data_IF_039310947915
#
_entry.id   IF_039310947915
#
_cell.length_a   1.000
_cell.length_b   1.000
_cell.length_c   1.000
_cell.angle_alpha   90.00
_cell.angle_beta   90.00
_cell.angle_gamma   90.00
#
_symmetry.space_group_name_H-M   'P 1'
#
loop_
_entity.id
_entity.type
_entity.pdbx_description
1 polymer ?
#
# COMPACT_ATOMS: atom_id res chain seq x y z
N UNK A 1 22.82 20.57 65.02
CA UNK A 1 21.39 19.88 64.36
C UNK A 1 21.35 20.45 63.10
N UNK A 2 21.15 19.29 61.91
CA UNK A 2 21.12 20.01 60.85
C UNK A 2 20.13 18.90 60.64
N UNK A 3 18.91 19.08 59.59
CA UNK A 3 17.63 18.43 59.22
C UNK A 3 17.94 17.54 58.11
N UNK A 4 17.78 16.37 58.03
CA UNK A 4 18.17 15.09 57.23
C UNK A 4 16.98 14.74 56.49
N UNK A 5 16.18 16.19 55.64
CA UNK A 5 15.00 16.11 55.23
C UNK A 5 14.74 16.10 53.62
N UNK A 6 16.16 15.97 52.90
CA UNK A 6 16.31 16.43 51.19
C UNK A 6 16.65 15.43 50.87
N UNK A 7 16.93 14.12 50.79
CA UNK A 7 17.25 13.33 50.25
C UNK A 7 16.02 11.79 49.70
N UNK A 8 14.64 12.04 50.70
CA UNK A 8 13.99 11.17 50.34
C UNK A 8 12.99 11.47 49.21
N UNK A 9 12.98 12.55 48.95
CA UNK A 9 11.75 13.57 48.15
C UNK A 9 12.14 13.44 46.65
N UNK A 10 13.68 13.49 46.32
CA UNK A 10 14.07 13.29 45.34
C UNK A 10 14.41 11.82 44.36
N UNK A 11 14.33 11.14 45.29
CA UNK A 11 14.07 9.80 45.32
C UNK A 11 12.53 9.06 43.90
N UNK A 12 11.47 9.90 44.87
CA UNK A 12 10.24 9.85 44.30
C UNK A 12 10.29 10.53 43.21
N UNK A 13 10.89 11.33 42.72
CA UNK A 13 10.66 12.09 41.53
C UNK A 13 10.74 11.19 40.41
N UNK A 14 12.61 10.37 40.62
CA UNK A 14 12.85 9.83 39.55
C UNK A 14 12.56 8.71 38.75
N UNK A 15 11.49 7.63 39.91
CA UNK A 15 10.70 6.62 39.42
C UNK A 15 9.17 7.07 38.80
N UNK A 16 9.03 8.22 38.99
CA UNK A 16 7.67 8.91 38.37
C UNK A 16 8.05 8.95 36.76
N UNK A 17 9.11 9.28 36.34
CA UNK A 17 9.60 9.84 35.05
C UNK A 17 9.94 8.21 34.38
N UNK A 18 10.53 7.67 35.00
CA UNK A 18 10.97 6.23 34.16
C UNK A 18 9.72 5.90 34.19
N UNK A 19 8.53 5.32 34.88
CA UNK A 19 7.36 4.51 34.20
C UNK A 19 6.53 5.39 33.36
N UNK A 20 6.72 6.78 32.91
CA UNK A 20 6.05 7.21 32.02
C UNK A 20 6.89 7.35 30.50
N UNK A 21 8.05 7.23 30.71
CA UNK A 21 9.17 6.78 29.69
C UNK A 21 8.68 5.69 29.01
N UNK A 22 8.35 4.54 29.50
CA UNK A 22 7.92 3.17 29.47
C UNK A 22 6.74 2.83 28.78
N UNK A 23 5.66 3.72 29.28
CA UNK A 23 4.61 3.43 28.82
C UNK A 23 4.15 4.54 27.19
N UNK A 24 4.84 5.44 27.15
CA UNK A 24 5.01 5.90 25.65
C UNK A 24 5.75 5.00 24.85
N UNK A 25 6.64 4.31 25.09
CA UNK A 25 7.59 3.29 24.14
C UNK A 25 6.45 2.20 23.29
N UNK A 26 5.46 1.82 24.30
CA UNK A 26 4.80 0.75 23.85
C UNK A 26 3.60 1.12 22.99
N UNK A 27 3.37 2.64 22.80
CA UNK A 27 2.24 2.95 21.91
C UNK A 27 2.67 2.87 20.50
N UNK A 28 4.13 3.09 19.83
CA UNK A 28 4.46 3.58 19.22
C UNK A 28 4.66 2.48 17.50
N UNK A 29 4.33 1.00 18.07
CA UNK A 29 3.94 -0.14 17.13
C UNK A 29 2.07 -0.25 16.80
N UNK A 30 1.46 0.39 17.63
CA UNK A 30 -0.16 0.35 16.88
C UNK A 30 -0.72 0.84 16.03
N UNK A 31 0.23 1.57 14.80
CA UNK A 31 -0.46 2.05 14.03
C UNK A 31 0.59 1.79 12.49
N UNK A 32 1.66 1.04 12.48
CA UNK A 32 2.18 0.51 11.57
C UNK A 32 0.73 -0.33 10.94
N UNK A 33 0.23 -0.21 9.37
CA UNK A 33 -0.35 -1.01 8.99
C UNK A 33 0.38 -1.63 7.61
N UNK A 34 0.48 -2.65 7.17
CA UNK A 34 1.32 -3.75 6.53
C UNK A 34 0.64 -3.26 4.88
N UNK A 35 1.56 -3.36 4.00
CA UNK A 35 0.70 -3.07 2.50
C UNK A 35 -0.25 -4.07 2.22
N UNK A 36 0.00 -5.59 2.83
CA UNK A 36 -1.35 -6.40 2.47
C UNK A 36 -2.39 -6.46 3.47
N UNK A 37 -2.00 -5.20 4.39
CA UNK A 37 -3.61 -5.01 5.05
C UNK A 37 -4.35 -3.60 4.60
N UNK A 38 -3.31 -2.80 3.76
CA UNK A 38 -4.17 -1.84 3.18
C UNK A 38 -4.73 -2.38 1.70
N UNK A 39 -3.66 -3.39 1.22
CA UNK A 39 -4.33 -3.94 0.03
C UNK A 39 -5.71 -4.89 0.25
N UNK A 40 -5.78 -5.58 1.40
CA UNK A 40 -7.45 -6.42 1.91
C UNK A 40 -8.11 -5.76 2.68
N UNK A 41 -8.31 -4.41 2.88
CA UNK A 41 -9.16 -3.47 3.25
C UNK A 41 -9.93 -2.75 1.86
N UNK A 42 -8.60 -1.90 1.03
CA UNK A 42 -9.33 -1.89 -0.25
C UNK A 42 -10.17 -2.56 -1.17
N UNK A 43 -9.76 -4.05 -1.08
CA UNK A 43 -10.32 -4.78 -1.29
C UNK A 43 -11.65 -5.32 -1.10
N UNK A 44 -11.45 -5.65 0.31
CA UNK A 44 -13.13 -5.71 1.11
C UNK A 44 -13.79 -4.63 0.74
N UNK A 45 -13.67 -3.30 1.09
CA UNK A 45 -14.23 -2.08 0.91
C UNK A 45 -15.30 -1.88 -0.55
N UNK A 46 -14.09 -2.26 -1.57
CA UNK A 46 -15.01 -2.16 -2.83
C UNK A 46 -16.09 -2.93 -3.14
N UNK A 47 -15.94 -4.26 -2.64
CA UNK A 47 -16.23 -5.45 -2.79
C UNK A 47 -17.86 -5.33 -2.22
N UNK A 48 -17.58 -4.78 -0.68
CA UNK A 48 -18.68 -4.55 0.21
C UNK A 48 -19.90 -3.20 -0.35
N UNK A 49 -19.36 -2.57 -1.32
CA UNK A 49 -19.93 -1.21 -2.19
C UNK A 49 -20.54 -1.40 -3.54
N UNK A 50 -20.25 -2.85 -3.82
CA UNK A 50 -20.73 -3.12 -4.87
C UNK A 50 -22.04 -4.91 -4.73
N UNK A 51 -22.89 -4.45 -4.59
CA UNK A 51 -23.31 -5.59 -4.07
C UNK A 51 -23.75 -6.26 -5.39
N UNK A 52 -24.00 -5.79 -6.59
CA UNK A 52 -24.18 -6.47 -7.83
C UNK A 52 -23.17 -7.04 -8.37
N UNK A 53 -21.88 -6.84 -8.33
CA UNK A 53 -20.68 -7.55 -8.32
C UNK A 53 -20.66 -8.94 -8.97
N UNK A 54 -20.24 -9.18 -10.18
CA UNK A 54 -20.08 -10.60 -10.92
C UNK A 54 -19.09 -11.19 -9.52
N UNK A 55 -20.28 -12.58 -8.90
CA UNK A 55 -18.99 -13.33 -7.56
C UNK A 55 -17.82 -13.74 -8.10
N UNK A 56 -17.37 -14.20 -9.50
CA UNK A 56 -16.28 -14.48 -9.97
C UNK A 56 -15.30 -12.81 -10.00
N UNK A 57 -15.68 -12.23 -10.39
CA UNK A 57 -14.90 -10.47 -10.21
C UNK A 57 -14.66 -10.53 -8.68
N UNK A 58 -15.71 -10.56 -8.10
CA UNK A 58 -15.61 -10.22 -6.40
C UNK A 58 -14.80 -10.98 -5.90
N UNK A 59 -14.58 -12.09 -5.96
CA UNK A 59 -13.61 -13.35 -5.76
C UNK A 59 -11.94 -12.86 -6.29
N UNK A 60 -11.33 -12.69 -7.52
CA UNK A 60 -10.43 -12.36 -7.78
C UNK A 60 -10.64 -11.41 -7.03
N UNK A 61 -10.92 -9.90 -6.92
CA UNK A 61 -10.67 -8.64 -5.78
C UNK A 61 -10.15 -9.20 -4.68
N UNK A 62 -10.81 -9.94 -4.48
CA UNK A 62 -10.58 -10.53 -2.56
C UNK A 62 -9.34 -11.46 -2.58
N UNK A 63 -8.80 -11.74 -4.00
CA UNK A 63 -7.70 -12.66 -3.99
C UNK A 63 -6.30 -12.17 -4.45
N UNK A 64 -6.61 -10.27 -4.63
CA UNK A 64 -5.95 -9.38 -5.36
C UNK A 64 -5.48 -10.28 -6.72
N UNK A 65 -6.43 -10.74 -7.56
CA UNK A 65 -6.07 -10.77 -8.81
C UNK A 65 -6.57 -10.17 -9.82
N UNK A 66 -5.86 -9.79 -11.18
CA UNK A 66 -6.48 -9.54 -11.79
C UNK A 66 -6.72 -10.30 -13.13
N UNK A 67 -7.70 -9.99 -13.83
CA UNK A 67 -8.37 -11.25 -14.87
C UNK A 67 -8.90 -10.58 -16.40
N UNK A 68 -8.77 -11.05 -17.58
CA UNK A 68 -9.76 -10.23 -18.55
C UNK A 68 -11.38 -10.00 -18.20
N UNK A 69 -11.13 -8.85 -18.59
CA UNK A 69 -12.54 -7.83 -18.66
C UNK A 69 -12.62 -7.40 -17.71
N UNK A 70 -11.44 -7.04 -16.63
CA UNK A 70 -11.88 -6.52 -15.64
C UNK A 70 -11.95 -4.88 -15.86
N UNK A 71 -12.55 -4.09 -15.37
CA UNK A 71 -12.55 -2.36 -15.50
C UNK A 71 -11.37 -2.45 -14.55
N UNK A 72 -11.02 -0.99 -15.19
CA UNK A 72 -9.66 0.18 -14.58
C UNK A 72 -10.49 0.06 -13.04
N UNK A 73 -10.55 0.16 -12.51
CA UNK A 73 -11.54 0.00 -11.11
C UNK A 73 -11.50 -0.84 -10.42
N UNK A 74 -12.22 -2.01 -10.94
CA UNK A 74 -11.94 -3.13 -10.65
C UNK A 74 -10.27 -3.56 -10.35
N UNK A 75 -9.36 -3.55 -11.07
CA UNK A 75 -8.06 -3.08 -11.06
C UNK A 75 -7.21 -2.89 -10.08
N UNK A 76 -7.57 -1.37 -10.22
CA UNK A 76 -7.33 -0.51 -8.59
C UNK A 76 -8.01 -1.11 -7.80
N UNK A 77 -9.12 -1.65 -7.66
CA UNK A 77 -9.38 -2.59 -5.82
C UNK A 77 -8.49 -4.03 -5.61
N UNK A 78 -8.31 -4.75 -7.01
CA UNK A 78 -7.71 -5.63 -6.70
C UNK A 78 -5.96 -5.14 -6.66
N UNK A 79 -5.52 -4.60 -7.03
CA UNK A 79 -3.92 -4.11 -7.08
C UNK A 79 -3.45 -2.91 -6.98
N UNK A 80 -4.56 -2.09 -6.76
CA UNK A 80 -4.12 -0.70 -6.03
C UNK A 80 -4.06 0.28 -7.44
N UNK A 81 -3.43 1.25 -7.15
CA UNK A 81 -2.87 2.73 -8.32
C UNK A 81 -1.31 2.34 -8.66
N UNK A 82 -1.91 2.13 -10.12
CA UNK A 82 -0.41 1.82 -10.88
C UNK A 82 0.53 2.79 -11.01
N UNK A 83 1.67 2.65 -10.75
CA UNK A 83 3.24 3.77 -10.66
C UNK A 83 3.13 4.47 -11.98
N UNK A 84 3.17 3.99 -13.51
CA UNK A 84 2.76 4.79 -14.47
C UNK A 84 1.94 4.13 -15.29
N UNK A 85 1.36 5.22 -16.00
CA UNK A 85 0.17 4.84 -17.00
C UNK A 85 0.75 4.95 -18.33
N UNK A 86 1.01 4.25 -19.65
CA UNK A 86 1.42 4.53 -21.09
C UNK A 86 -0.07 4.50 -21.81
N UNK A 87 0.07 5.99 -22.74
CA UNK A 87 -1.59 5.78 -23.50
C UNK A 87 -1.15 5.74 -24.92
N UNK A 88 -1.76 4.70 -25.37
CA UNK A 88 -1.45 4.55 -26.83
C UNK A 88 -3.11 5.28 -27.76
N UNK A 89 -2.95 5.36 -29.37
CA UNK A 89 -4.31 5.41 -29.65
C UNK A 89 -5.20 6.17 -29.20
N UNK A 90 -4.84 7.69 -29.17
CA UNK A 90 -5.81 8.52 -27.84
C UNK A 90 -6.26 7.97 -27.01
N UNK A 91 -5.49 7.38 -26.19
CA UNK A 91 -5.89 6.01 -25.45
C UNK A 91 -7.04 5.21 -25.39
N UNK A 92 -7.33 4.67 -26.63
CA UNK A 92 -8.10 3.57 -26.78
C UNK A 92 -7.38 2.30 -26.32
N UNK A 93 -6.03 2.26 -26.06
CA UNK A 93 -5.56 1.04 -25.19
C UNK A 93 -4.67 2.35 -24.14
N UNK A 94 -4.42 1.37 -23.49
CA UNK A 94 -3.30 1.72 -22.06
C UNK A 94 -2.70 0.84 -21.44
N UNK A 95 -1.46 0.91 -21.17
CA UNK A 95 -0.38 -0.43 -20.15
C UNK A 95 -0.06 0.31 -19.04
N UNK A 96 -0.64 -0.01 -18.13
CA UNK A 96 -0.32 0.36 -16.68
C UNK A 96 0.28 -0.29 -16.16
N UNK A 97 1.47 0.54 -15.73
CA UNK A 97 3.00 -0.57 -14.60
C UNK A 97 2.62 -0.72 -13.32
N UNK A 98 2.37 -1.68 -13.21
CA UNK A 98 2.65 -1.67 -11.54
C UNK A 98 4.02 -2.03 -11.00
N UNK A 99 4.71 -1.41 -9.77
CA UNK A 99 6.34 -1.61 -9.36
C UNK A 99 6.12 -3.03 -8.81
N UNK A 100 7.48 -3.26 -8.11
CA UNK A 100 7.93 -4.54 -7.98
C UNK A 100 6.58 -5.08 -6.94
N UNK A 101 7.08 -6.83 -6.79
CA UNK A 101 6.10 -7.73 -6.63
C UNK A 101 4.90 -6.82 -5.71
N UNK A 102 3.82 -7.21 -6.29
CA UNK A 102 2.62 -7.33 -5.36
C UNK A 102 3.08 -7.87 -3.75
N UNK A 103 2.33 -7.74 -2.79
CA UNK A 103 2.16 -6.34 -2.39
C UNK A 103 3.06 -5.38 -1.86
N UNK A 104 3.98 -5.70 -2.41
CA UNK A 104 4.99 -4.23 -2.25
C UNK A 104 4.78 -3.11 -2.96
N UNK A 105 4.24 -2.06 -2.11
CA UNK A 105 4.33 -0.75 -2.71
C UNK A 105 5.69 -0.21 -3.36
N UNK A 106 6.24 0.07 -4.14
CA UNK A 106 7.53 0.77 -4.54
C UNK A 106 7.29 2.21 -4.48
N UNK A 107 7.81 2.40 -3.09
CA UNK A 107 8.30 4.19 -2.95
C UNK A 107 9.19 4.20 -4.05
N UNK A 108 9.21 4.73 -4.98
CA UNK A 108 9.64 5.11 -6.22
C UNK A 108 11.36 5.75 -5.38
N UNK A 109 12.77 4.94 -5.60
CA UNK A 109 13.54 5.99 -4.80
C UNK A 109 13.92 7.53 -5.56
N UNK A 110 14.45 8.79 -4.84
CA UNK A 110 13.86 9.67 -5.14
C UNK A 110 15.15 9.94 -6.40
N UNK A 111 14.26 10.95 -7.08
CA UNK A 111 14.08 11.63 -8.27
C UNK A 111 13.92 10.44 -9.68
N UNK A 112 13.02 11.01 -10.29
CA UNK A 112 13.07 10.41 -11.95
C UNK A 112 14.20 10.37 -12.70
N UNK A 113 15.23 11.30 -12.58
CA UNK A 113 16.51 11.73 -12.81
C UNK A 113 17.44 10.54 -13.03
N UNK A 114 17.34 9.97 -12.14
CA UNK A 114 18.64 8.31 -12.39
C UNK A 114 18.01 7.27 -12.84
N UNK A 115 16.75 7.37 -12.86
CA UNK A 115 16.71 5.77 -13.27
C UNK A 115 16.09 6.57 -14.94
N UNK A 116 16.56 7.16 -15.48
CA UNK A 116 15.50 7.28 -16.67
C UNK A 116 16.99 6.84 -18.08
N UNK A 117 18.21 6.22 -17.66
CA UNK A 117 19.00 5.10 -18.51
C UNK A 117 18.87 3.76 -18.35
N UNK A 118 18.06 3.08 -17.60
CA UNK A 118 17.46 1.56 -17.46
C UNK A 118 16.15 1.48 -17.55
N UNK A 119 16.60 0.32 -18.66
CA UNK A 119 14.97 0.15 -19.45
C UNK A 119 14.36 0.39 -18.32
N UNK A 120 13.06 1.18 -18.84
CA UNK A 120 11.92 1.70 -17.78
C UNK A 120 10.62 -0.47 -17.42
N UNK A 121 11.12 -1.04 -18.75
CA UNK A 121 10.48 -2.15 -18.51
C UNK A 121 10.64 -3.61 -17.34
N UNK A 122 11.91 -3.89 -17.28
CA UNK A 122 12.92 -4.44 -16.49
C UNK A 122 12.87 -3.81 -14.99
N UNK A 123 12.10 -3.02 -14.51
CA UNK A 123 11.53 -2.52 -13.11
C UNK A 123 10.19 -3.27 -12.65
N UNK A 124 9.56 -3.45 -13.88
CA UNK A 124 7.92 -3.18 -13.83
C UNK A 124 7.50 -4.52 -13.77
N UNK A 125 7.36 -5.65 -13.16
CA UNK A 125 7.36 -7.29 -12.72
C UNK A 125 5.93 -7.38 -13.50
N UNK A 126 4.87 -6.29 -13.07
CA UNK A 126 3.69 -6.18 -13.26
C UNK A 126 3.12 -5.69 -14.10
N UNK A 127 2.08 -5.77 -15.21
CA UNK A 127 1.60 -5.30 -16.54
C UNK A 127 -0.06 -5.31 -16.58
N UNK A 128 -1.06 -4.92 -16.85
CA UNK A 128 -1.78 -4.63 -18.03
C UNK A 128 -2.42 -4.36 -18.43
N UNK A 129 -2.97 -4.45 -19.90
CA UNK A 129 -2.85 -4.37 -20.42
C UNK A 129 -4.22 -3.86 -20.84
N UNK A 130 -5.12 -2.79 -21.23
CA UNK A 130 -6.49 -2.57 -21.41
C UNK A 130 -6.41 -1.75 -22.75
N UNK A 131 -8.01 -2.30 -23.38
CA UNK A 131 -8.47 -1.77 -24.76
C UNK A 131 -10.06 -1.31 -24.56
N UNK A 132 -10.11 -0.41 -24.65
CA UNK A 132 -11.39 0.83 -24.18
C UNK A 132 -11.77 0.63 -22.93
N UNK A 133 -11.23 0.12 -21.62
CA UNK A 133 -11.20 0.55 -20.29
C UNK A 133 -11.40 -0.79 -19.90
N UNK A 134 -11.28 -1.86 -20.82
CA UNK A 134 -11.45 -3.43 -19.69
C UNK A 134 -9.95 -3.99 -19.81
N UNK A 135 -9.44 -4.96 -18.40
CA UNK A 135 -8.37 -5.66 -18.89
C UNK A 135 -8.13 -6.81 -20.65
N UNK A 136 -7.09 -6.96 -21.19
CA UNK A 136 -7.53 -7.44 -22.18
C UNK A 136 -6.29 -8.25 -22.19
N UNK A 137 -5.10 -8.08 -21.46
CA UNK A 137 -3.96 -9.16 -20.60
C UNK A 137 -3.25 -8.67 -19.55
N UNK A 138 -2.84 -9.63 -18.84
CA UNK A 138 -2.24 -9.55 -17.57
C UNK A 138 -1.15 -9.98 -17.14
N UNK A 139 0.11 -9.41 -17.15
CA UNK A 139 1.60 -10.17 -16.56
C UNK A 139 1.55 -9.93 -15.14
N UNK A 140 2.12 -11.07 -14.42
CA UNK A 140 2.78 -9.99 -13.07
C UNK A 140 3.18 -11.91 -12.73
#
# INVERSE_FOLDING_TARGET
>A
MEPLTGRWLQRCKAAAILALGAALLLSACAGLRTDYQIARERAASYVAGHPDLDPEVAGAIKANQVRKGMTKEQVVAAWGRPAAIKRFRNGALEQWLFGCDYPHICNSPGSFREAHAMMIDEYYNSQAFFENGVVTDFKS
#
